data_IF_982707183667
#
_entry.id   IF_982707183667
#
_cell.length_a   1.000
_cell.length_b   1.000
_cell.length_c   1.000
_cell.angle_alpha   90.00
_cell.angle_beta   90.00
_cell.angle_gamma   90.00
#
_symmetry.space_group_name_H-M   'P 1'
#
loop_
_entity.id
_entity.type
_entity.pdbx_description
1 polymer ?
#
# COMPACT_ATOMS: atom_id res chain seq x y z
N UNK A 1 -11.92 -4.02 -10.97
CA UNK A 1 -11.68 -5.25 -10.07
C UNK A 1 -11.03 -5.35 -8.81
N UNK A 2 -11.67 -6.37 -8.22
CA UNK A 2 -11.16 -5.81 -6.66
C UNK A 2 -10.06 -7.15 -6.17
N UNK A 3 -8.71 -6.75 -5.73
CA UNK A 3 -7.74 -7.75 -5.65
C UNK A 3 -7.70 -8.27 -4.42
N UNK A 4 -8.16 -9.66 -4.16
CA UNK A 4 -7.83 -10.10 -2.64
C UNK A 4 -6.81 -9.72 -2.06
N UNK A 5 -5.72 -9.66 -2.36
CA UNK A 5 -5.00 -9.37 -1.78
C UNK A 5 -4.67 -8.04 -0.58
N UNK A 6 -5.31 -7.02 -1.50
CA UNK A 6 -5.29 -5.81 -0.76
C UNK A 6 -6.77 -5.52 0.15
N UNK A 7 -6.20 -4.79 1.41
CA UNK A 7 -7.51 -4.92 2.10
C UNK A 7 -8.42 -4.21 1.61
N UNK A 8 -9.98 -4.27 2.37
CA UNK A 8 -11.05 -3.53 1.51
C UNK A 8 -11.14 -1.61 1.37
N UNK A 9 -10.54 -1.42 2.27
CA UNK A 9 -10.40 -0.04 2.68
C UNK A 9 -9.88 0.59 1.67
N UNK A 10 -8.58 -0.37 1.15
CA UNK A 10 -7.53 -0.13 0.23
C UNK A 10 -7.96 0.57 -1.49
N UNK A 11 -9.08 -1.15 -1.90
CA UNK A 11 -9.70 -1.35 -2.62
C UNK A 11 -10.66 -0.39 -2.71
N UNK A 12 -11.13 0.40 -1.94
CA UNK A 12 -12.35 1.10 -1.88
C UNK A 12 -11.50 2.56 -2.41
N UNK A 13 -10.53 3.20 -1.37
CA UNK A 13 -9.77 3.97 -2.10
C UNK A 13 -9.10 4.42 -3.55
N UNK A 14 -8.28 2.86 -4.09
CA UNK A 14 -8.14 2.68 -5.34
C UNK A 14 -9.27 3.17 -6.70
N UNK A 15 -10.37 2.60 -6.25
CA UNK A 15 -11.83 2.51 -6.64
C UNK A 15 -12.23 4.16 -6.91
N UNK A 16 -12.23 4.74 -5.94
CA UNK A 16 -12.42 6.21 -5.66
C UNK A 16 -11.84 7.58 -6.73
N UNK A 17 -12.59 8.56 -7.31
CA UNK A 17 -11.61 9.48 -7.88
C UNK A 17 -11.00 10.50 -6.68
N UNK A 18 -10.41 10.92 -7.23
CA UNK A 18 -9.16 11.71 -5.45
C UNK A 18 -10.54 12.71 -5.28
N UNK A 19 -11.36 13.16 -5.45
CA UNK A 19 -12.29 14.01 -5.21
C UNK A 19 -13.07 13.71 -4.35
N UNK A 20 -13.32 12.27 -4.18
CA UNK A 20 -13.72 11.49 -3.32
C UNK A 20 -13.44 10.96 -1.86
N UNK A 21 -11.76 10.90 -2.33
CA UNK A 21 -11.02 10.19 -1.23
C UNK A 21 -10.59 11.78 -0.87
N UNK A 22 -10.73 12.89 -1.13
CA UNK A 22 -10.26 13.95 -0.17
C UNK A 22 -11.12 14.12 0.64
N UNK A 23 -12.42 13.35 0.38
CA UNK A 23 -13.90 13.97 1.53
C UNK A 23 -13.72 12.99 2.44
N UNK A 24 -13.02 11.79 2.76
CA UNK A 24 -12.54 10.81 3.43
C UNK A 24 -11.11 10.59 4.02
N UNK A 25 -10.87 10.98 5.74
CA UNK A 25 -9.61 10.63 5.93
C UNK A 25 -8.98 9.94 5.98
N UNK A 26 -9.84 8.54 6.13
CA UNK A 26 -9.66 7.10 6.22
C UNK A 26 -9.40 6.68 4.83
N UNK A 27 -9.59 7.48 3.83
CA UNK A 27 -9.65 6.60 2.20
C UNK A 27 -8.49 7.40 2.01
N UNK A 28 -8.17 8.08 2.84
CA UNK A 28 -7.11 9.13 1.80
C UNK A 28 -5.77 9.15 3.00
N UNK A 29 -5.94 8.26 3.90
CA UNK A 29 -4.58 7.72 5.02
C UNK A 29 -3.50 7.39 4.01
N UNK A 30 -2.13 7.82 4.18
CA UNK A 30 -1.38 6.50 3.42
C UNK A 30 -0.73 7.22 2.28
N UNK A 31 -1.55 8.16 1.59
CA UNK A 31 -1.77 8.92 -0.04
C UNK A 31 -0.58 10.27 -0.01
N UNK A 32 0.18 10.22 -0.56
CA UNK A 32 1.04 11.71 -0.15
C UNK A 32 0.90 12.17 -2.34
N UNK A 33 0.37 13.13 -2.13
CA UNK A 33 -0.23 14.13 -2.96
C UNK A 33 0.76 14.98 -3.95
N UNK A 34 2.07 14.70 -3.39
CA UNK A 34 3.25 15.53 -3.97
C UNK A 34 4.03 14.50 -4.46
N UNK A 35 3.90 13.34 -4.05
CA UNK A 35 4.87 12.30 -4.57
C UNK A 35 4.00 11.36 -5.35
N UNK A 36 2.75 11.74 -4.92
CA UNK A 36 1.83 10.89 -5.86
C UNK A 36 1.77 9.06 -5.45
N UNK A 37 2.10 9.15 -4.45
CA UNK A 37 2.20 7.48 -4.12
C UNK A 37 1.58 7.11 -2.88
N UNK A 38 1.83 6.11 -2.79
CA UNK A 38 0.61 5.49 -1.33
C UNK A 38 1.78 4.83 -0.77
N UNK A 39 1.48 4.77 0.66
CA UNK A 39 2.64 4.80 1.90
C UNK A 39 1.45 3.20 2.54
N UNK A 40 2.10 1.71 2.03
CA UNK A 40 1.50 0.82 2.32
C UNK A 40 2.01 0.05 3.06
N UNK A 41 1.44 -0.82 4.62
CA UNK A 41 1.88 -1.78 5.49
C UNK A 41 2.00 -2.98 4.36
N UNK A 42 3.00 -4.27 4.08
CA UNK A 42 3.27 -5.14 3.80
C UNK A 42 3.41 -6.51 4.22
N UNK A 43 2.34 -7.44 4.72
CA UNK A 43 2.78 -8.68 4.88
C UNK A 43 3.67 -9.72 3.93
N UNK A 44 4.58 -9.99 4.09
CA UNK A 44 5.62 -10.41 3.15
C UNK A 44 6.61 -11.70 3.64
N UNK A 45 6.68 -13.36 2.71
CA UNK A 45 7.48 -13.94 3.18
C UNK A 45 8.84 -13.84 1.88
N UNK A 46 9.98 -14.60 2.17
CA UNK A 46 11.13 -14.17 1.53
C UNK A 46 11.54 -13.52 1.69
N UNK A 47 12.35 -12.46 0.13
CA UNK A 47 12.84 -12.03 0.32
C UNK A 47 12.20 -10.84 -0.53
N UNK A 48 12.64 -9.47 -0.58
CA UNK A 48 11.76 -8.12 -1.54
C UNK A 48 12.91 -7.44 -2.89
N UNK A 49 13.36 -8.39 -2.99
CA UNK A 49 14.35 -7.95 -4.14
C UNK A 49 13.34 -7.75 -5.36
N UNK A 50 12.57 -8.06 -6.01
CA UNK A 50 11.51 -8.27 -6.76
C UNK A 50 10.98 -6.00 -6.74
N UNK A 51 10.64 -6.09 -5.64
CA UNK A 51 10.44 -4.92 -5.12
C UNK A 51 11.30 -4.02 -5.17
N UNK A 52 12.37 -4.03 -4.80
CA UNK A 52 13.04 -3.28 -5.26
C UNK A 52 13.70 -2.95 -6.70
N UNK A 53 13.64 -4.03 -7.44
CA UNK A 53 14.25 -3.85 -8.73
C UNK A 53 12.76 -2.55 -9.61
N UNK A 54 11.96 -2.93 -8.79
CA UNK A 54 11.11 -1.78 -9.15
C UNK A 54 11.15 -0.32 -8.99
N UNK A 55 11.98 -0.28 -8.54
CA UNK A 55 12.75 1.17 -7.72
C UNK A 55 12.21 1.73 -6.59
N UNK A 56 11.71 0.78 -5.44
CA UNK A 56 10.84 0.94 -4.38
C UNK A 56 11.75 0.32 -3.28
N UNK A 57 12.47 1.43 -2.45
CA UNK A 57 12.85 0.86 -0.96
C UNK A 57 12.08 0.61 -0.04
N UNK A 58 12.18 -0.51 0.54
CA UNK A 58 11.42 -1.50 1.87
C UNK A 58 11.87 -0.98 2.93
N UNK A 59 10.92 -0.22 3.91
CA UNK A 59 11.56 -0.45 5.40
C UNK A 59 11.04 -1.55 5.79
N UNK A 60 12.02 -2.27 6.69
CA UNK A 60 11.79 -3.70 6.84
C UNK A 60 11.21 -3.32 8.37
N UNK A 61 10.07 -4.45 8.53
CA UNK A 61 9.64 -4.28 10.35
C UNK A 61 9.73 -5.63 10.82
N UNK A 62 9.37 -5.77 12.11
CA UNK A 62 9.54 -7.03 12.53
C UNK A 62 8.22 -7.73 12.24
N UNK A 63 8.25 -9.51 12.23
CA UNK A 63 7.72 -10.01 11.68
C UNK A 63 6.57 -10.32 10.47
N UNK A 64 7.72 -10.37 9.65
CA UNK A 64 6.96 -10.42 8.66
C UNK A 64 6.31 -9.44 7.57
N UNK A 65 7.08 -8.23 8.30
CA UNK A 65 6.20 -6.84 7.58
C UNK A 65 7.24 -5.96 7.04
N UNK A 66 6.72 -5.11 6.16
CA UNK A 66 7.45 -3.94 5.48
C UNK A 66 6.68 -2.61 5.16
N UNK A 67 7.29 -1.60 5.41
CA UNK A 67 6.35 -0.53 4.46
C UNK A 67 6.98 -0.62 3.18
N UNK A 68 6.31 0.22 2.47
CA UNK A 68 6.67 0.40 1.18
C UNK A 68 5.57 2.11 0.71
N UNK A 69 6.56 2.63 0.09
CA UNK A 69 6.18 4.27 -1.00
C UNK A 69 5.96 3.68 -2.18
N UNK A 70 4.06 3.81 -2.76
CA UNK A 70 4.31 3.28 -3.96
C UNK A 70 3.47 3.82 -5.03
N UNK A 71 3.66 4.24 -6.34
CA UNK A 71 2.89 4.70 -6.88
C UNK A 71 1.51 3.76 -7.61
N UNK A 72 0.41 4.53 -7.25
CA UNK A 72 -0.61 3.35 -8.03
C UNK A 72 -0.65 2.03 -8.26
N UNK A 73 0.20 2.84 -10.11
CA UNK A 73 0.27 1.81 -10.57
C UNK A 73 1.32 0.41 -10.45
N UNK A 74 1.53 0.66 -9.21
CA UNK A 74 2.90 -0.37 -8.92
C UNK A 74 1.81 -1.56 -7.96
N UNK A 75 0.77 -0.95 -7.51
CA UNK A 75 -0.27 -1.47 -6.46
C UNK A 75 -0.49 -3.29 -6.68
N UNK A 76 -0.74 -2.86 -7.94
CA UNK A 76 -1.27 -4.47 -8.83
C UNK A 76 -0.43 -5.28 -9.36
N UNK A 77 0.70 -4.71 -9.68
CA UNK A 77 1.67 -5.67 -10.15
C UNK A 77 2.84 -5.77 -8.55
N UNK A 78 2.91 -5.78 -7.63
CA UNK A 78 3.17 -5.82 -6.61
C UNK A 78 2.46 -6.89 -5.73
N UNK A 79 1.31 -6.78 -6.00
CA UNK A 79 0.62 -8.04 -5.20
C UNK A 79 -0.01 -9.23 -5.67
N UNK A 80 0.67 -9.07 -7.23
CA UNK A 80 1.00 -10.47 -7.58
C UNK A 80 2.11 -11.56 -7.53
N UNK A 81 3.49 -10.82 -6.83
CA UNK A 81 4.20 -11.42 -6.61
C UNK A 81 4.32 -12.57 -5.25
N UNK A 82 4.63 -13.67 -5.81
CA UNK A 82 4.04 -14.72 -4.80
C UNK A 82 4.72 -14.67 -3.62
N UNK A 83 5.81 -13.73 -3.05
CA UNK A 83 6.45 -13.11 -1.69
C UNK A 83 5.12 -12.29 -1.09
N UNK A 84 4.68 -11.36 -1.59
CA UNK A 84 3.51 -10.70 -1.16
C UNK A 84 2.18 -11.25 -0.68
N UNK A 85 1.77 -11.58 0.75
CA UNK A 85 0.40 -12.38 1.20
C UNK A 85 -0.26 -11.20 1.52
N UNK A 86 0.06 -9.77 1.70
CA UNK A 86 -0.99 -8.86 1.71
C UNK A 86 -0.54 -7.88 2.17
N UNK A 87 -1.83 -6.75 1.50
CA UNK A 87 -0.97 -5.63 1.55
C UNK A 87 -2.60 -4.23 2.26
N UNK A 88 -2.22 -3.86 3.04
CA UNK A 88 -3.15 -2.88 3.56
C UNK A 88 -2.68 -1.02 3.43
N UNK A 89 -3.58 -0.44 3.03
CA UNK A 89 -2.98 1.23 3.69
C UNK A 89 -2.98 1.28 5.40
N UNK A 90 -2.32 2.06 5.66
CA UNK A 90 -2.33 2.69 7.02
C UNK A 90 -3.36 3.23 7.73
N UNK A 91 -3.87 3.10 8.97
CA UNK A 91 -4.89 3.45 9.25
C UNK A 91 -5.17 5.01 9.99
N UNK A 92 -5.17 5.62 9.78
CA UNK A 92 -5.54 7.23 10.32
C UNK A 92 -5.19 7.36 11.96
N UNK A 93 -5.88 6.23 12.53
CA UNK A 93 -5.80 5.84 14.30
C UNK A 93 -4.34 5.69 14.40
N UNK A 94 -3.56 4.92 13.42
CA UNK A 94 -2.23 4.53 13.85
C UNK A 94 -1.59 5.46 14.02
N UNK A 95 -1.64 6.49 13.09
CA UNK A 95 -0.44 7.95 13.36
C UNK A 95 -1.07 8.84 14.36
N UNK A 96 -2.25 8.14 14.75
CA UNK A 96 -2.60 9.43 16.01
C UNK A 96 -1.48 8.91 17.82
N UNK A 97 -0.84 8.10 17.58
CA UNK A 97 -0.16 7.54 18.55
C UNK A 97 1.11 8.49 18.81
#
# INVERSE_FOLDING_TARGET
MENQKLETLLNLALETTNEEREKSDDLNAGYNEQEKTWELIVRYSGSLAEVEDMGIEPEILLGGYAILKVPQHLIDPISRLAQIEYIEKPKRLFFAL
#
